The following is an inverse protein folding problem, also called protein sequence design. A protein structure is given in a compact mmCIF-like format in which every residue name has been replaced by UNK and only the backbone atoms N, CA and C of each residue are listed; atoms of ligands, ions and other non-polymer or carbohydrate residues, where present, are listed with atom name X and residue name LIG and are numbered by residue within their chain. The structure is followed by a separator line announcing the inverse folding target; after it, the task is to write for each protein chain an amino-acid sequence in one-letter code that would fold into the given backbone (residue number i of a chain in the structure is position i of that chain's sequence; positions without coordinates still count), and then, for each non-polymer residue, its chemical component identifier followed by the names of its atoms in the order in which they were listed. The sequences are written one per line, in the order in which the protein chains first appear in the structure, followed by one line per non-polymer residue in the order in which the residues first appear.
data_IF_027778393212
#
_entry.id   IF_027778393212
#
_cell.length_a   1.000
_cell.length_b   1.000
_cell.length_c   1.000
_cell.angle_alpha   90.00
_cell.angle_beta   90.00
_cell.angle_gamma   90.00
#
_symmetry.space_group_name_H-M   'P 1'
#
loop_
_entity.id
_entity.type
_entity.pdbx_description
1 polymer ?
#
# COMPACT_ATOMS: atom_id res chain seq x y z
N UNK A 1 -0.92 10.82 -18.89
CA UNK A 1 -0.73 9.80 -17.64
C UNK A 1 -2.05 9.60 -16.76
N UNK A 2 -2.29 8.50 -16.34
CA UNK A 2 -3.48 8.26 -15.54
C UNK A 2 -3.08 8.60 -14.31
N UNK A 3 -3.28 9.45 -13.27
CA UNK A 3 -2.93 9.75 -12.44
C UNK A 3 -3.68 8.46 -11.34
N UNK A 4 -2.90 8.45 -10.38
CA UNK A 4 -2.60 7.58 -9.26
C UNK A 4 -2.97 6.01 -9.50
N UNK A 5 -1.65 5.63 -11.00
CA UNK A 5 -1.31 4.68 -11.64
C UNK A 5 -1.64 3.58 -10.70
N UNK A 6 -0.72 3.57 -9.68
CA UNK A 6 0.08 2.47 -8.81
C UNK A 6 -1.79 2.08 -7.83
N UNK A 7 -2.23 2.89 -7.37
CA UNK A 7 -3.75 2.60 -7.17
C UNK A 7 -4.40 1.90 -8.10
N UNK A 8 -4.41 1.98 -9.21
CA UNK A 8 -5.47 2.12 -10.15
C UNK A 8 -4.83 0.30 -11.06
N UNK A 9 -3.87 0.07 -10.51
CA UNK A 9 -3.59 -0.96 -11.79
C UNK A 9 -3.22 -2.36 -10.03
N UNK A 10 -3.75 -1.77 -9.26
CA UNK A 10 -4.11 -2.54 -7.73
C UNK A 10 -5.57 -3.31 -8.24
N UNK A 11 -6.32 -2.70 -8.91
CA UNK A 11 -7.55 -3.17 -8.68
C UNK A 11 -8.14 -4.09 -9.97
N UNK A 12 -8.41 -5.71 -9.72
CA UNK A 12 -8.31 -6.81 -10.92
C UNK A 12 -9.90 -6.27 -11.91
N UNK A 13 -10.57 -5.56 -11.94
CA UNK A 13 -11.86 -4.93 -12.43
C UNK A 13 -11.53 -3.90 -13.16
N UNK A 14 -10.75 -2.90 -12.75
CA UNK A 14 -9.94 -1.81 -13.60
C UNK A 14 -9.16 -2.63 -14.89
N UNK A 15 -9.51 -1.47 -16.16
CA UNK A 15 -8.96 -1.35 -17.67
C UNK A 15 -7.38 -1.67 -17.36
N UNK A 16 -6.94 -0.60 -16.81
CA UNK A 16 -5.42 -0.62 -15.79
C UNK A 16 -4.85 -1.97 -14.73
N UNK A 17 -5.70 -3.06 -14.61
CA UNK A 17 -4.72 -3.60 -13.64
C UNK A 17 -3.85 -4.59 -14.37
N UNK A 18 -2.48 -4.59 -13.77
CA UNK A 18 -1.22 -5.27 -13.40
C UNK A 18 -1.07 -6.40 -12.94
N UNK A 19 -1.19 -7.41 -12.94
CA UNK A 19 -0.57 -8.72 -12.47
C UNK A 19 0.37 -8.60 -11.27
N UNK A 20 1.38 -7.83 -12.11
CA UNK A 20 3.29 -7.15 -11.69
C UNK A 20 2.61 -6.38 -10.24
N UNK A 21 1.54 -5.85 -9.91
CA UNK A 21 1.33 -4.97 -9.00
C UNK A 21 1.30 -5.53 -7.64
N UNK A 22 1.58 -4.78 -6.65
CA UNK A 22 1.35 -5.36 -5.26
C UNK A 22 0.78 -6.21 -4.59
N UNK A 23 -1.36 -5.99 -5.08
CA UNK A 23 -1.96 -6.74 -4.66
C UNK A 23 -1.78 -8.14 -6.03
N UNK A 24 -1.39 -7.87 -7.27
CA UNK A 24 -1.35 -8.88 -8.19
C UNK A 24 -0.26 -10.17 -7.29
N UNK A 25 1.08 -9.52 -6.82
CA UNK A 25 1.65 -10.69 -6.57
C UNK A 25 1.33 -10.91 -4.81
N UNK A 26 0.71 -10.00 -4.34
CA UNK A 26 0.04 -10.55 -2.86
C UNK A 26 -0.65 -11.36 -2.79
N UNK A 27 -1.75 -11.08 -4.04
CA UNK A 27 -3.26 -11.96 -3.52
C UNK A 27 -2.85 -13.31 -4.57
N UNK A 28 -2.05 -13.20 -5.54
CA UNK A 28 -1.91 -14.46 -6.47
C UNK A 28 -0.82 -14.71 -5.98
N UNK A 29 -0.05 -14.47 -5.74
CA UNK A 29 2.13 -15.04 -5.88
C UNK A 29 1.91 -15.78 -4.42
N UNK A 30 1.34 -14.88 -3.38
CA UNK A 30 2.03 -15.03 -1.86
C UNK A 30 2.96 -14.09 -1.83
N UNK A 31 3.43 -13.09 -2.56
CA UNK A 31 4.49 -12.44 -2.49
C UNK A 31 4.28 -11.28 -2.33
N UNK A 32 4.98 -10.65 -0.68
CA UNK A 32 5.03 -8.82 -0.42
C UNK A 32 6.26 -8.90 -1.47
N UNK A 33 6.08 -7.65 -2.42
CA UNK A 33 6.73 -6.95 -3.03
C UNK A 33 7.10 -5.61 -2.34
N UNK A 34 8.22 -5.29 -1.63
CA UNK A 34 8.43 -4.16 -1.22
C UNK A 34 8.31 -3.08 -2.11
N UNK A 35 9.00 -3.37 -3.73
CA UNK A 35 9.17 -2.21 -4.34
C UNK A 35 8.02 -1.71 -4.74
N UNK A 36 6.36 -2.77 -5.04
CA UNK A 36 5.88 -2.69 -5.21
C UNK A 36 4.70 -2.09 -4.44
N UNK A 37 5.10 -2.40 -3.45
CA UNK A 37 3.78 -1.53 -2.18
C UNK A 37 4.98 -0.04 -2.09
N UNK A 38 5.90 0.26 -2.50
CA UNK A 38 6.46 1.66 -2.14
C UNK A 38 5.54 2.59 -3.62
N UNK A 39 5.74 1.85 -4.48
CA UNK A 39 5.17 2.78 -5.89
C UNK A 39 3.67 2.94 -5.25
N UNK A 40 3.16 2.27 -4.55
CA UNK A 40 1.21 1.91 -3.94
C UNK A 40 1.73 3.20 -2.93
N UNK A 41 2.58 3.43 -1.66
CA UNK A 41 2.42 3.73 -0.97
C UNK A 41 2.40 5.87 -1.45
N UNK A 42 3.50 5.45 -2.38
CA UNK A 42 3.99 6.73 -2.80
C UNK A 42 2.52 7.48 -3.60
N UNK A 43 1.38 6.92 -4.00
CA UNK A 43 0.49 7.19 -4.48
C UNK A 43 -0.80 7.60 -3.29
N UNK A 44 -0.60 6.86 -2.39
CA UNK A 44 -1.33 6.99 -1.09
C UNK A 44 -1.09 8.22 -0.72
N UNK A 45 0.77 8.62 -0.14
CA UNK A 45 0.75 9.90 -0.29
C UNK A 45 0.44 11.24 -1.00
N UNK A 46 0.76 10.90 -2.52
CA UNK A 46 0.36 11.72 -3.54
C UNK A 46 -1.10 12.57 -3.54
N UNK A 47 -2.08 11.29 -3.27
CA UNK A 47 -3.32 11.20 -3.25
C UNK A 47 -3.78 12.65 -1.46
N UNK A 48 -3.11 12.42 -0.97
CA UNK A 48 -3.48 12.79 0.55
C UNK A 48 -2.69 14.21 0.51
N UNK A 49 -1.49 14.52 -0.68
CA UNK A 49 -1.09 16.31 -0.97
C UNK A 49 -2.31 16.83 -1.54
N UNK A 50 -3.03 15.95 -2.81
CA UNK A 50 -3.79 16.87 -3.57
C UNK A 50 -5.36 16.93 -3.10
N UNK A 51 -5.70 16.13 -2.17
CA UNK A 51 -6.98 16.31 -1.58
C UNK A 51 -6.50 16.11 0.03
N UNK A 52 -5.79 16.85 0.33
CA UNK A 52 -5.90 16.96 2.12
C UNK A 52 -7.55 17.05 2.64
N UNK A 53 -7.31 16.73 3.48
CA UNK A 53 -8.85 15.76 4.77
C UNK A 53 -9.42 17.51 5.21
N UNK A 54 -10.57 18.10 5.27
CA UNK A 54 -11.54 16.73 4.92
C UNK A 54 -11.97 16.97 3.15
N UNK A 55 -11.11 17.55 2.29
CA UNK A 55 -11.40 17.44 0.99
C UNK A 55 -11.22 15.92 0.48
N UNK A 56 -13.09 15.64 -0.14
CA UNK A 56 -13.20 14.97 -1.45
C UNK A 56 -12.41 14.52 -2.02
N UNK A 57 -11.88 12.62 -2.04
CA UNK A 57 -10.84 12.12 -3.00
C UNK A 57 -12.43 11.54 -3.80
N UNK A 58 -11.93 11.56 -5.39
CA UNK A 58 -12.24 10.93 -6.32
C UNK A 58 -12.93 9.66 -6.00
N UNK A 59 -13.55 9.34 -6.64
CA UNK A 59 -14.56 8.38 -6.18
C UNK A 59 -13.61 6.88 -6.62
N UNK A 60 -13.09 6.91 -7.80
CA UNK A 60 -12.16 5.60 -8.81
C UNK A 60 -11.14 5.62 -7.75
N UNK A 61 -10.07 6.41 -7.14
CA UNK A 61 -9.33 6.27 -6.43
C UNK A 61 -9.35 5.65 -4.90
N UNK A 62 -11.11 6.18 -4.17
CA UNK A 62 -11.43 5.28 -2.79
C UNK A 62 -12.33 3.83 -3.26
N UNK A 63 -12.99 4.01 -4.24
CA UNK A 63 -12.63 2.55 -4.70
C UNK A 63 -11.67 1.80 -4.95
N UNK A 64 -10.49 1.97 -5.60
CA UNK A 64 -9.37 1.12 -5.56
C UNK A 64 -8.96 0.90 -4.05
N UNK A 65 -8.87 1.92 -3.25
CA UNK A 65 -8.29 1.76 -1.79
C UNK A 65 -9.30 0.89 -1.09
N UNK A 66 -10.48 1.01 -1.26
CA UNK A 66 -11.03 -0.04 -0.55
C UNK A 66 -10.97 -1.28 -0.92
N UNK A 67 -10.58 -1.86 -2.43
CA UNK A 67 -10.75 -2.84 -2.99
C UNK A 67 -8.84 -3.28 -2.83
N UNK A 68 -8.04 -2.62 -2.42
CA UNK A 68 -6.77 -2.98 -1.87
C UNK A 68 -6.82 -3.73 -0.24
N UNK A 69 -8.15 -2.90 0.48
CA UNK A 69 -7.93 -2.99 1.93
C UNK A 69 -8.98 -4.80 2.06
N UNK A 70 -9.54 -4.60 1.06
CA UNK A 70 -10.00 -6.38 0.86
C UNK A 70 -9.60 -6.98 0.34
N UNK A 71 -8.39 -7.08 -0.28
CA UNK A 71 -7.24 -8.37 -0.73
C UNK A 71 -6.32 -8.26 0.80
N UNK A 72 -6.31 -7.38 1.66
CA UNK A 72 -5.17 -7.23 2.77
C UNK A 72 -6.07 -8.04 3.79
N UNK A 73 -7.27 -8.60 3.81
CA UNK A 73 -8.19 -9.53 4.31
C UNK A 73 -7.33 -11.33 3.83
N UNK A 74 -6.43 -11.45 3.08
CA UNK A 74 -6.16 -12.50 2.67
C UNK A 74 -5.74 -13.57 3.53
N UNK A 75 -6.80 -14.78 4.29
CA UNK A 75 -5.83 -15.79 5.16
C UNK A 75 -4.27 -16.07 4.91
N UNK A 76 -3.75 -16.43 6.21
CA UNK A 76 -2.61 -17.01 6.40
C UNK A 76 -1.29 -16.17 5.80
N UNK A 77 -1.64 -14.47 5.30
CA UNK A 77 -0.54 -13.50 4.90
C UNK A 77 0.68 -13.71 5.65
N UNK A 78 0.73 -13.97 6.58
CA UNK A 78 2.23 -14.37 7.75
C UNK A 78 2.99 -15.82 6.79
N UNK A 79 2.54 -16.40 5.60
CA UNK A 79 3.30 -17.28 5.41
C UNK A 79 4.16 -16.82 4.13
N UNK A 80 3.52 -15.65 3.55
CA UNK A 80 4.09 -15.12 2.66
C UNK A 80 4.98 -14.69 2.19
N UNK A 81 6.08 -14.77 1.12
CA UNK A 81 7.40 -14.71 0.56
C UNK A 81 7.13 -13.60 1.11
N UNK A 82 8.92 -12.75 1.36
CA UNK A 82 8.88 -11.03 1.14
C UNK A 82 10.25 -11.15 0.67
N UNK A 83 10.06 -10.52 -0.78
CA UNK A 83 11.10 -9.86 -1.93
C UNK A 83 10.82 -8.58 -1.00
N UNK A 84 12.44 -8.58 -0.28
CA UNK A 84 13.08 -7.63 0.19
C UNK A 84 13.77 -6.10 -0.10
N UNK A 85 13.22 -4.50 0.53
CA UNK A 85 13.82 -4.17 -0.59
C UNK A 85 15.59 -4.10 0.21
N UNK A 86 16.76 -4.05 -0.54
CA UNK A 86 17.88 -4.08 -0.15
C UNK A 86 18.28 -2.83 1.10
N UNK A 87 17.34 -2.16 1.06
CA UNK A 87 17.69 -0.96 2.34
C UNK A 87 17.18 -0.64 3.56
N UNK A 88 15.76 -1.60 3.21
CA UNK A 88 15.75 -2.09 4.96
C UNK A 88 16.63 -3.38 5.74
N UNK A 89 16.06 -3.06 7.09
CA UNK A 89 16.74 -4.12 7.86
C UNK A 89 16.51 -5.59 7.28
N UNK A 90 16.89 -6.82 7.87
CA UNK A 90 16.37 -8.24 7.89
C UNK A 90 15.63 -8.08 8.98
N UNK A 91 15.61 -7.36 9.66
CA UNK A 91 15.15 -7.33 11.02
C UNK A 91 13.56 -7.38 10.81
N UNK A 92 13.43 -6.49 9.70
CA UNK A 92 11.93 -6.03 9.27
C UNK A 92 11.13 -7.20 8.94
N UNK A 93 10.04 -7.76 9.14
CA UNK A 93 9.18 -8.69 8.80
C UNK A 93 8.14 -8.85 8.24
N UNK A 94 7.26 -8.95 8.25
CA UNK A 94 5.93 -9.12 7.14
C UNK A 94 4.86 -8.49 7.95
N UNK A 95 5.56 -8.59 9.32
CA UNK A 95 4.09 -8.10 10.52
C UNK A 95 3.90 -6.42 10.36
N UNK A 96 6.02 -6.04 10.25
CA UNK A 96 5.90 -4.60 10.29
C UNK A 96 5.78 -3.81 9.19
N UNK A 97 5.72 -4.59 7.93
CA UNK A 97 5.02 -4.05 6.86
C UNK A 97 3.57 -3.88 6.46
N UNK A 98 2.93 -5.60 7.12
CA UNK A 98 1.59 -4.76 7.47
C UNK A 98 0.64 -4.21 7.96
N UNK A 99 1.67 -3.67 9.67
CA UNK A 99 0.83 -2.90 10.09
C UNK A 99 1.11 -1.44 9.54
N UNK A 100 2.43 -1.34 8.81
CA UNK A 100 2.96 0.16 8.18
C UNK A 100 1.75 0.35 6.58
N UNK A 101 1.22 -0.61 6.20
CA UNK A 101 0.26 -0.30 5.08
C UNK A 101 -0.84 -0.30 5.34
N UNK A 102 -1.28 -1.32 6.80
CA UNK A 102 -2.62 -0.62 7.37
C UNK A 102 -2.82 0.92 7.89
N UNK A 103 -2.03 1.75 8.70
CA UNK A 103 -1.43 2.54 9.16
C UNK A 103 -1.61 3.57 8.25
N UNK A 104 -1.04 3.42 6.81
CA UNK A 104 -0.90 4.50 5.33
C UNK A 104 -2.46 4.15 5.05
N UNK A 105 -3.21 3.29 5.36
CA UNK A 105 -4.23 3.42 4.57
C UNK A 105 -5.54 3.75 5.64
N UNK A 106 -5.10 3.64 6.95
CA UNK A 106 -6.25 4.42 7.98
C UNK A 106 -6.04 5.90 7.64
N UNK A 107 -4.41 6.55 7.59
CA UNK A 107 -4.63 7.80 7.47
C UNK A 107 -4.92 9.11 6.24
N UNK A 108 -5.07 7.86 5.29
CA UNK A 108 -5.38 8.52 4.33
C UNK A 108 -7.04 9.27 4.10
N UNK A 109 -7.53 8.86 5.18
CA UNK A 109 -9.34 9.06 5.67
C UNK A 109 -9.30 10.30 6.92
N UNK A 110 -8.19 10.76 7.20
CA UNK A 110 -8.16 11.12 8.67
C UNK A 110 -7.35 12.31 8.35
N UNK A 111 -7.42 13.39 9.47
CA UNK A 111 -6.68 14.60 10.29
C UNK A 111 -5.11 14.58 9.97
N UNK A 112 -4.85 13.06 10.09
CA UNK A 112 -3.21 12.47 10.41
C UNK A 112 -2.37 12.94 9.08
N UNK A 113 -1.27 13.42 9.46
CA UNK A 113 -0.35 13.41 8.46
C UNK A 113 0.32 12.22 7.81
N UNK A 114 -0.06 12.30 6.56
CA UNK A 114 0.62 10.74 5.92
C UNK A 114 2.24 10.75 5.46
N UNK A 115 2.54 11.78 5.11
CA UNK A 115 3.81 12.38 5.06
C UNK A 115 5.09 12.00 5.97
N UNK A 116 4.26 12.47 6.95
CA UNK A 116 5.75 12.19 8.45
C UNK A 116 4.88 10.91 9.51
N UNK A 117 4.55 9.85 8.54
CA UNK A 117 4.61 8.80 9.72
C UNK A 117 5.86 8.11 9.79
N UNK A 118 6.14 8.11 11.07
CA UNK A 118 7.68 7.32 11.47
C UNK A 118 7.10 6.33 11.99
N UNK A 119 8.29 5.16 11.33
CA UNK A 119 8.16 3.38 11.62
C UNK A 119 9.24 2.97 12.46
N UNK A 120 8.87 2.48 14.02
CA UNK A 120 9.77 2.60 14.94
C UNK A 120 10.50 0.99 14.41
N UNK A 121 10.64 0.47 13.45
CA UNK A 121 11.24 -0.77 13.30
C UNK A 121 12.74 -0.20 12.91
N UNK A 122 12.81 1.11 12.06
CA UNK A 122 14.16 1.52 11.30
C UNK A 122 14.94 1.82 11.87
N UNK A 123 15.03 1.80 13.72
CA UNK A 123 15.99 1.62 14.71
C UNK A 123 16.09 0.84 15.57
N UNK A 124 15.48 -0.63 15.47
CA UNK A 124 15.67 -1.99 16.01
C UNK A 124 17.09 -2.03 15.31
N UNK A 125 18.25 -1.97 16.42
CA UNK A 125 19.85 -1.93 16.30
C UNK A 125 19.46 -4.03 16.56
#
# INVERSE_FOLDING_TARGET
MCEFKDIIRNVPYFEGYDENSFIGKWYDDGVWDDEEYWKLENDLIEVRKKYPYPMDIPRYVVIGIGTIIDFLMVPNWKLFEIKASPWLPDSVGINERYERLKTMLRYIFTEKDIVNVQFDYYNKK
#
